data_IF_453401077115
#
_entry.id   IF_453401077115
#
_cell.length_a   1.000
_cell.length_b   1.000
_cell.length_c   1.000
_cell.angle_alpha   90.00
_cell.angle_beta   90.00
_cell.angle_gamma   90.00
#
_symmetry.space_group_name_H-M   'P 1'
#
loop_
_entity.id
_entity.type
_entity.pdbx_description
1 polymer ?
#
# COMPACT_ATOMS: atom_id res chain seq x y z
N UNK A 1 -16.44 25.79 -14.74
CA UNK A 1 -15.67 26.75 -13.95
C UNK A 1 -16.67 26.74 -12.80
N UNK A 2 -17.03 25.48 -11.85
CA UNK A 2 -18.40 25.92 -10.73
C UNK A 2 -17.19 26.27 -9.44
N UNK A 3 -17.54 27.15 -8.97
CA UNK A 3 -17.13 28.03 -7.76
C UNK A 3 -17.61 26.87 -6.77
N UNK A 4 -16.98 26.43 -5.83
CA UNK A 4 -16.89 25.38 -4.79
C UNK A 4 -17.01 26.40 -3.23
N UNK A 5 -18.56 26.60 -2.96
CA UNK A 5 -19.22 27.11 -1.88
C UNK A 5 -18.23 26.71 -0.61
N UNK A 6 -17.29 27.87 -0.09
CA UNK A 6 -16.67 27.21 1.44
C UNK A 6 -17.46 27.21 2.65
N UNK A 7 -17.61 26.36 2.97
CA UNK A 7 -18.14 26.75 4.38
C UNK A 7 -17.51 27.33 5.64
N UNK A 8 -18.06 28.10 5.95
CA UNK A 8 -17.75 28.75 7.28
C UNK A 8 -17.25 28.20 8.59
N UNK A 9 -16.03 28.16 9.17
CA UNK A 9 -15.35 27.79 10.13
C UNK A 9 -15.96 28.16 11.52
N UNK A 10 -16.26 27.76 12.62
CA UNK A 10 -16.89 28.12 13.62
C UNK A 10 -16.00 28.72 14.56
N UNK A 11 -16.13 29.50 15.29
CA UNK A 11 -15.03 30.80 15.94
C UNK A 11 -14.02 29.48 17.34
N UNK A 12 -12.87 30.08 17.14
CA UNK A 12 -11.98 29.03 17.91
C UNK A 12 -12.08 29.63 19.53
N UNK A 13 -13.12 29.26 20.31
CA UNK A 13 -13.09 29.97 21.99
C UNK A 13 -11.43 29.83 22.54
N UNK A 14 -11.37 31.34 22.73
CA UNK A 14 -9.79 31.84 23.07
C UNK A 14 -9.92 30.72 24.55
N UNK A 15 -8.63 30.51 24.59
CA UNK A 15 -7.79 29.83 26.23
C UNK A 15 -7.77 30.80 26.99
N UNK A 16 -8.09 30.43 28.37
CA UNK A 16 -8.07 31.17 29.40
C UNK A 16 -6.89 31.45 29.58
N UNK A 17 -6.59 32.85 30.19
CA UNK A 17 -5.00 33.38 30.27
C UNK A 17 -4.75 32.77 31.82
N UNK A 18 -3.21 32.13 32.00
CA UNK A 18 -2.69 31.53 33.04
C UNK A 18 -2.10 32.69 34.11
N UNK A 19 -2.76 32.38 35.37
CA UNK A 19 -2.50 33.48 36.38
C UNK A 19 -1.48 33.72 36.66
N UNK A 20 -0.95 35.16 37.31
CA UNK A 20 0.71 36.07 37.36
C UNK A 20 1.25 34.63 38.32
N UNK A 21 2.65 34.73 38.24
CA UNK A 21 3.46 34.38 39.05
C UNK A 21 4.40 34.98 39.97
N UNK A 22 4.04 35.24 41.48
CA UNK A 22 3.95 36.11 42.29
C UNK A 22 5.61 36.06 42.75
N UNK A 23 6.55 36.44 43.44
CA UNK A 23 7.53 36.59 43.80
C UNK A 23 7.98 35.60 44.45
N UNK A 24 8.66 34.65 44.06
CA UNK A 24 9.45 33.68 44.89
C UNK A 24 10.25 34.27 46.38
N UNK A 25 10.26 33.91 47.00
CA UNK A 25 11.28 34.26 48.49
C UNK A 25 12.44 33.59 48.68
N UNK A 26 13.47 34.22 48.38
CA UNK A 26 14.69 34.23 48.57
C UNK A 26 15.20 33.14 49.78
N UNK A 27 15.52 32.27 50.14
CA UNK A 27 16.10 31.76 51.23
C UNK A 27 17.46 32.01 51.71
N UNK A 28 18.04 32.92 52.33
CA UNK A 28 19.03 33.09 52.82
C UNK A 28 19.72 32.33 53.23
N UNK A 29 21.40 31.66 52.85
CA UNK A 29 21.95 30.65 53.85
C UNK A 29 22.83 31.57 54.90
N UNK A 30 22.64 31.12 56.14
CA UNK A 30 23.79 31.08 56.88
C UNK A 30 25.26 30.93 56.70
N UNK A 31 26.15 31.89 56.64
CA UNK A 31 27.23 31.82 56.77
C UNK A 31 27.69 31.24 58.07
N UNK A 32 28.19 30.52 58.43
CA UNK A 32 29.64 30.19 59.68
C UNK A 32 30.07 29.45 59.78
N UNK A 33 31.32 29.58 59.76
CA UNK A 33 32.95 29.22 59.70
C UNK A 33 32.99 28.35 61.31
N UNK A 34 33.12 27.42 60.77
CA UNK A 34 34.62 26.63 61.91
C UNK A 34 34.26 24.86 62.10
N UNK A 35 34.80 24.03 61.68
CA UNK A 35 35.55 22.45 61.36
C UNK A 35 36.34 22.27 60.40
N UNK A 36 37.39 22.46 60.46
CA UNK A 36 38.53 22.01 59.56
C UNK A 36 39.12 21.44 60.97
N UNK A 37 38.97 20.26 61.70
CA UNK A 37 39.86 19.39 62.18
C UNK A 37 38.93 18.07 62.53
N UNK A 38 38.33 17.21 61.63
CA UNK A 38 38.15 16.02 62.02
C UNK A 38 37.70 14.98 60.79
N UNK A 39 39.37 14.43 60.32
CA UNK A 39 39.67 13.55 59.49
C UNK A 39 39.05 12.50 60.43
N UNK A 40 37.60 12.48 60.31
CA UNK A 40 36.84 11.09 61.26
C UNK A 40 37.08 9.83 60.12
N UNK A 41 37.92 8.96 60.34
CA UNK A 41 38.52 7.62 59.18
C UNK A 41 36.64 7.10 59.26
N UNK A 42 36.22 7.08 57.85
CA UNK A 42 35.27 6.64 57.29
C UNK A 42 35.70 4.86 56.80
N UNK A 43 36.06 4.22 57.80
CA UNK A 43 35.99 3.11 58.13
C UNK A 43 35.17 2.44 57.03
N UNK A 44 35.63 1.97 55.83
CA UNK A 44 35.02 1.37 54.69
C UNK A 44 34.66 -0.05 55.20
N UNK A 45 33.67 0.11 55.97
CA UNK A 45 32.53 -1.50 56.45
C UNK A 45 33.06 -2.42 55.83
N UNK A 46 33.64 -3.52 55.97
CA UNK A 46 33.66 -4.92 55.58
C UNK A 46 32.64 -5.13 54.02
N UNK A 47 33.19 -4.80 52.72
CA UNK A 47 32.24 -5.27 51.76
C UNK A 47 31.42 -6.65 51.71
N UNK A 48 30.14 -6.37 51.82
CA UNK A 48 29.36 -8.03 51.78
C UNK A 48 29.47 -8.45 50.82
N UNK A 49 30.00 -9.59 50.51
CA UNK A 49 30.33 -10.22 49.25
C UNK A 49 29.03 -10.90 48.84
N UNK A 50 29.37 -9.61 47.23
CA UNK A 50 27.98 -9.76 46.49
C UNK A 50 27.83 -11.70 46.41
N UNK A 51 26.63 -12.30 46.29
CA UNK A 51 25.99 -13.42 46.03
C UNK A 51 26.79 -13.93 44.80
N UNK A 52 26.93 -15.27 44.22
CA UNK A 52 27.96 -15.69 43.00
C UNK A 52 26.62 -15.67 41.99
N UNK A 53 25.38 -16.37 42.56
CA UNK A 53 24.35 -16.01 41.57
C UNK A 53 24.05 -14.82 41.11
N UNK A 54 24.20 -13.56 41.48
CA UNK A 54 24.11 -12.36 40.65
C UNK A 54 25.07 -12.25 40.03
N UNK A 55 26.20 -12.39 40.09
CA UNK A 55 27.18 -12.60 38.91
C UNK A 55 26.74 -12.92 37.61
N UNK A 56 26.82 -14.17 37.86
CA UNK A 56 26.20 -15.54 37.01
C UNK A 56 25.00 -14.63 36.32
N UNK A 57 23.89 -14.11 36.57
CA UNK A 57 22.76 -13.39 36.28
C UNK A 57 23.14 -12.26 35.79
N UNK A 58 23.78 -11.49 35.73
CA UNK A 58 24.10 -10.08 35.53
C UNK A 58 25.47 -9.96 33.64
N UNK A 59 26.09 -11.32 34.28
CA UNK A 59 26.56 -11.56 33.03
C UNK A 59 25.76 -12.20 31.72
N UNK A 60 24.99 -13.42 32.22
CA UNK A 60 23.87 -13.62 31.20
C UNK A 60 23.06 -12.77 30.62
N UNK A 61 22.51 -11.80 31.60
CA UNK A 61 21.45 -10.64 31.12
C UNK A 61 22.66 -9.65 30.11
N UNK A 62 23.60 -9.76 30.37
CA UNK A 62 24.65 -9.08 29.60
C UNK A 62 24.81 -9.29 28.10
N UNK A 63 25.13 -11.06 27.87
CA UNK A 63 25.54 -11.45 27.03
C UNK A 63 24.45 -11.35 26.05
N UNK A 64 22.72 -11.87 26.62
CA UNK A 64 21.63 -11.56 25.79
C UNK A 64 21.47 -10.22 25.09
N UNK A 65 21.63 -9.22 26.21
CA UNK A 65 21.66 -7.82 25.41
C UNK A 65 22.29 -7.49 24.70
N UNK A 66 23.77 -7.95 24.50
CA UNK A 66 25.10 -7.99 23.65
C UNK A 66 24.44 -8.74 22.62
N UNK A 67 23.92 -9.80 22.60
CA UNK A 67 23.13 -10.37 21.32
C UNK A 67 22.38 -10.22 20.55
N UNK A 68 21.17 -9.40 21.50
CA UNK A 68 19.86 -8.75 20.64
C UNK A 68 20.78 -7.52 19.70
N UNK A 69 21.26 -6.94 20.30
CA UNK A 69 22.25 -5.29 19.57
C UNK A 69 23.04 -6.12 18.76
N UNK A 70 23.77 -7.20 18.35
CA UNK A 70 24.54 -7.38 17.77
C UNK A 70 24.85 -6.96 16.05
N UNK A 71 23.41 -6.36 15.55
CA UNK A 71 22.98 -5.85 14.56
C UNK A 71 23.67 -4.47 14.34
N UNK A 72 23.08 -3.78 15.50
CA UNK A 72 23.65 -2.18 15.32
C UNK A 72 24.78 -2.26 15.54
N UNK A 73 25.49 -2.79 16.45
CA UNK A 73 26.91 -2.90 16.65
C UNK A 73 27.98 -3.58 15.23
N UNK A 74 27.07 -4.19 14.26
CA UNK A 74 27.82 -4.65 13.22
C UNK A 74 27.38 -3.44 11.82
N UNK A 75 26.54 -2.68 11.79
CA UNK A 75 26.41 -1.71 11.36
C UNK A 75 27.13 -0.29 11.85
N UNK A 76 27.37 -0.40 12.98
CA UNK A 76 27.98 0.79 13.57
C UNK A 76 29.51 0.59 12.90
N UNK A 77 30.28 -0.78 12.76
CA UNK A 77 31.02 -1.08 12.21
C UNK A 77 31.18 -1.16 10.99
N UNK A 78 29.96 -1.14 9.62
CA UNK A 78 30.14 -0.91 8.56
C UNK A 78 30.61 0.15 7.49
N UNK A 79 31.30 0.43 6.69
CA UNK A 79 32.07 1.29 5.95
C UNK A 79 30.81 2.36 6.00
N UNK A 80 31.94 3.50 6.06
CA UNK A 80 30.44 4.41 6.06
C UNK A 80 30.65 5.38 4.37
N UNK A 81 30.56 4.71 3.36
CA UNK A 81 30.69 4.24 2.11
C UNK A 81 29.40 3.82 1.35
N UNK A 82 27.91 4.41 1.08
CA UNK A 82 27.00 3.61 1.24
C UNK A 82 27.86 2.60 -0.70
N UNK A 83 26.81 1.43 -0.53
CA UNK A 83 26.57 0.41 -1.29
C UNK A 83 25.82 0.91 -2.38
N UNK A 84 26.00 1.02 -3.31
CA UNK A 84 25.04 1.76 -4.77
C UNK A 84 24.39 0.22 -4.87
N UNK A 85 23.24 0.49 -4.83
CA UNK A 85 22.19 -0.83 -5.43
C UNK A 85 21.54 -0.41 -7.20
N UNK A 86 21.95 1.12 -7.00
CA UNK A 86 21.47 1.86 -8.44
C UNK A 86 19.53 1.78 -8.25
N UNK A 87 19.36 1.78 -9.38
CA UNK A 87 18.12 1.36 -9.91
C UNK A 87 17.36 0.32 -8.96
N UNK A 88 15.93 0.59 -8.10
CA UNK A 88 15.06 -0.07 -7.04
C UNK A 88 14.82 -1.86 -8.17
N UNK A 89 14.48 -1.56 -9.48
CA UNK A 89 14.18 -3.05 -9.95
C UNK A 89 15.24 -3.78 -10.22
N UNK A 90 16.65 -3.26 -10.16
CA UNK A 90 17.42 -3.49 -9.89
C UNK A 90 18.56 -4.20 -8.75
N UNK A 91 17.93 -3.50 -7.81
CA UNK A 91 18.46 -3.60 -6.72
C UNK A 91 17.69 -4.85 -5.86
N UNK A 92 16.38 -5.05 -6.20
CA UNK A 92 15.61 -6.28 -6.11
C UNK A 92 16.06 -7.69 -6.43
N UNK A 93 16.81 -7.59 -7.41
CA UNK A 93 17.38 -8.76 -8.37
C UNK A 93 19.07 -9.06 -7.81
N UNK A 94 19.37 -7.97 -7.08
CA UNK A 94 20.72 -8.24 -6.17
C UNK A 94 20.74 -8.83 -5.06
N UNK A 95 19.03 -9.65 -4.66
CA UNK A 95 18.78 -10.03 -3.34
C UNK A 95 19.05 -9.27 -1.92
N UNK A 96 18.02 -8.00 -1.71
CA UNK A 96 18.85 -7.76 -1.02
C UNK A 96 18.32 -7.73 0.15
N UNK A 97 17.99 -9.18 0.43
CA UNK A 97 17.91 -9.74 2.02
C UNK A 97 19.28 -10.21 2.59
N UNK A 98 19.96 -10.52 1.73
CA UNK A 98 21.55 -10.86 1.80
C UNK A 98 22.74 -9.96 1.94
N UNK A 99 22.14 -8.58 1.96
CA UNK A 99 22.42 -7.12 2.39
C UNK A 99 21.74 -6.12 3.29
N UNK A 100 21.25 -7.13 4.41
CA UNK A 100 20.68 -6.57 5.50
C UNK A 100 22.01 -6.17 6.14
N UNK A 101 21.52 -4.83 7.14
CA UNK A 101 22.70 -4.33 8.10
C UNK A 101 23.61 -3.31 7.40
N UNK A 102 23.20 -3.18 5.69
CA UNK A 102 23.87 -2.20 5.16
C UNK A 102 23.76 -0.93 4.96
N UNK A 103 25.02 -0.02 4.89
CA UNK A 103 24.66 1.60 4.69
C UNK A 103 24.69 1.34 3.13
N UNK A 104 23.26 1.76 2.21
CA UNK A 104 22.97 1.51 1.04
C UNK A 104 22.63 2.91 0.60
N UNK A 105 22.64 3.12 -1.00
CA UNK A 105 22.45 3.66 -1.75
C UNK A 105 20.69 2.78 -3.20
N UNK A 106 19.84 3.76 -2.86
CA UNK A 106 19.03 3.43 -3.92
C UNK A 106 18.11 4.45 -4.67
N UNK A 107 18.11 4.28 -5.30
CA UNK A 107 17.47 4.97 -6.62
C UNK A 107 16.06 4.44 -6.78
N UNK A 108 14.81 5.29 -7.10
CA UNK A 108 13.60 4.56 -7.17
C UNK A 108 11.78 5.59 -7.56
N UNK A 109 11.33 5.70 -8.30
CA UNK A 109 10.18 6.38 -7.96
C UNK A 109 9.09 6.02 -6.58
N UNK A 110 9.23 6.62 -5.58
CA UNK A 110 8.49 6.40 -4.72
C UNK A 110 6.69 6.63 -4.72
N UNK A 111 5.99 5.42 -4.36
CA UNK A 111 4.56 4.98 -3.97
C UNK A 111 3.66 6.15 -3.39
N UNK A 112 3.64 7.44 -4.39
CA UNK A 112 3.01 8.37 -3.27
C UNK A 112 1.82 8.05 -3.27
N UNK A 113 0.99 7.87 -4.10
CA UNK A 113 -0.42 7.25 -3.46
C UNK A 113 -1.06 6.43 -2.69
N UNK A 114 0.02 5.79 -2.11
CA UNK A 114 0.22 4.92 -0.69
C UNK A 114 1.18 4.97 -0.01
N UNK A 115 1.46 5.97 0.01
CA UNK A 115 2.33 6.48 1.13
C UNK A 115 2.03 6.94 2.49
N UNK A 116 2.57 6.08 3.51
CA UNK A 116 1.82 5.92 4.77
C UNK A 116 2.87 6.90 5.74
N UNK A 117 2.18 7.87 6.46
CA UNK A 117 2.37 8.49 7.55
C UNK A 117 2.46 7.70 9.23
N UNK A 118 3.31 7.33 9.94
CA UNK A 118 4.00 6.79 10.63
C UNK A 118 4.12 7.84 11.93
N UNK A 119 3.22 7.75 13.03
CA UNK A 119 3.40 8.56 13.98
C UNK A 119 3.81 8.06 15.21
N UNK A 120 5.39 8.61 15.74
CA UNK A 120 6.20 8.24 16.57
C UNK A 120 5.79 8.54 17.76
N UNK A 121 5.58 7.34 18.77
CA UNK A 121 5.92 7.60 20.30
C UNK A 121 6.30 8.67 21.44
N UNK A 122 7.39 9.17 20.71
CA UNK A 122 8.21 10.13 21.03
C UNK A 122 8.04 11.40 20.60
N UNK A 123 7.06 11.74 19.51
CA UNK A 123 6.66 12.64 19.04
C UNK A 123 7.44 12.13 17.59
N UNK A 124 7.19 12.81 16.40
CA UNK A 124 7.82 12.80 15.33
C UNK A 124 7.47 12.12 14.07
N UNK A 125 7.31 12.62 13.06
CA UNK A 125 5.97 11.70 11.44
C UNK A 125 7.07 11.31 11.02
N UNK A 126 6.48 10.20 10.21
CA UNK A 126 7.93 9.47 9.61
C UNK A 126 7.38 8.58 8.24
N UNK A 127 7.35 9.07 6.49
CA UNK A 127 6.60 8.51 5.52
C UNK A 127 7.75 6.95 5.30
N UNK A 128 6.37 6.33 5.26
CA UNK A 128 6.68 4.91 4.43
C UNK A 128 5.99 4.94 3.84
N UNK A 129 6.50 4.35 2.51
CA UNK A 129 6.52 4.24 1.27
C UNK A 129 7.16 2.84 0.14
N UNK A 130 6.28 2.46 -0.55
CA UNK A 130 7.18 1.62 -1.63
C UNK A 130 8.18 2.58 -2.39
N UNK A 131 8.87 1.91 -3.33
CA UNK A 131 9.47 2.37 -4.36
C UNK A 131 9.11 1.36 -5.48
N UNK A 132 8.45 2.04 -6.43
CA UNK A 132 8.03 1.30 -7.93
C UNK A 132 8.94 0.28 -8.47
N UNK A 133 8.58 -0.51 -9.50
CA UNK A 133 9.15 -1.53 -10.35
C UNK A 133 10.61 -2.64 -9.13
N UNK A 134 10.32 -2.19 -7.89
CA UNK A 134 10.83 -3.43 -6.91
C UNK A 134 10.13 -4.24 -6.25
N UNK A 135 8.88 -4.69 -7.31
CA UNK A 135 8.41 -6.17 -7.03
C UNK A 135 7.73 -6.01 -5.36
N UNK A 136 7.54 -5.08 -4.99
CA UNK A 136 6.48 -4.90 -3.82
C UNK A 136 7.82 -5.29 -2.36
N UNK A 137 8.94 -5.54 -2.69
CA UNK A 137 10.47 -6.19 -2.06
C UNK A 137 11.21 -4.94 -1.43
N UNK A 138 10.69 -3.76 -1.95
CA UNK A 138 11.74 -2.56 -1.42
C UNK A 138 10.76 -1.20 -1.06
N UNK A 139 11.40 -0.96 0.08
CA UNK A 139 9.91 0.23 0.85
C UNK A 139 11.37 1.62 1.87
N UNK A 140 10.33 2.68 1.71
CA UNK A 140 11.96 3.18 2.21
C UNK A 140 10.98 4.16 3.43
N UNK A 141 12.10 4.43 4.70
CA UNK A 141 11.25 4.84 6.06
C UNK A 141 12.01 5.89 5.73
N UNK A 142 11.40 7.43 5.73
CA UNK A 142 11.93 8.95 5.21
C UNK A 142 11.63 9.68 6.76
N UNK A 143 12.45 10.27 6.99
CA UNK A 143 12.11 11.09 8.82
C UNK A 143 11.72 12.42 8.15
N UNK A 144 10.22 12.42 8.46
CA UNK A 144 9.87 13.83 8.07
C UNK A 144 10.33 15.05 8.90
N UNK A 145 10.98 16.05 8.41
CA UNK A 145 11.21 17.11 8.68
C UNK A 145 10.42 17.68 9.89
N UNK A 146 10.97 17.82 10.82
CA UNK A 146 10.73 18.71 11.92
C UNK A 146 9.57 20.18 11.63
N UNK A 147 8.63 20.09 11.73
CA UNK A 147 8.19 21.75 11.54
C UNK A 147 8.79 23.08 11.50
N UNK A 148 9.83 23.12 12.37
CA UNK A 148 11.13 24.37 12.65
C UNK A 148 11.59 23.91 11.30
N UNK A 149 12.11 22.54 10.52
CA UNK A 149 12.80 23.15 9.28
C UNK A 149 12.32 24.02 8.15
N UNK A 150 11.04 24.49 8.26
CA UNK A 150 10.08 25.33 7.27
C UNK A 150 9.25 24.00 6.70
N UNK A 151 8.54 24.39 5.54
CA UNK A 151 7.40 23.46 5.23
C UNK A 151 8.16 22.90 3.88
N UNK A 152 8.60 21.73 4.47
CA UNK A 152 8.98 20.72 3.39
C UNK A 152 7.89 20.52 2.52
N UNK A 153 7.61 20.62 1.26
CA UNK A 153 6.69 20.29 0.36
C UNK A 153 6.54 18.69 0.44
N UNK A 154 5.55 18.70 1.01
CA UNK A 154 4.73 17.04 1.11
C UNK A 154 4.75 16.54 0.23
N UNK A 155 4.44 17.33 -1.10
CA UNK A 155 4.76 16.04 -2.39
C UNK A 155 6.01 15.61 -3.09
N UNK A 156 7.06 15.98 -2.32
CA UNK A 156 8.17 16.12 -2.58
C UNK A 156 8.97 14.94 -1.76
N UNK A 157 8.72 13.83 -2.23
CA UNK A 157 9.38 12.82 -2.16
C UNK A 157 10.91 12.92 -2.92
N UNK A 158 11.78 12.49 -2.02
CA UNK A 158 12.79 12.33 -3.12
C UNK A 158 13.25 11.29 -3.58
N UNK A 159 14.11 10.80 -5.04
CA UNK A 159 14.04 9.47 -5.64
C UNK A 159 15.21 8.97 -5.34
N UNK A 160 16.07 9.67 -4.55
CA UNK A 160 17.19 9.20 -4.47
C UNK A 160 17.13 8.93 -2.50
N UNK A 161 17.63 7.33 -2.48
CA UNK A 161 17.70 6.77 -0.60
C UNK A 161 18.96 6.21 -0.42
N UNK A 162 19.40 7.85 0.87
CA UNK A 162 20.40 6.72 1.80
C UNK A 162 20.19 6.54 2.73
N UNK A 163 20.71 5.05 3.37
CA UNK A 163 20.22 5.07 4.47
C UNK A 163 20.53 3.27 5.12
N UNK A 164 19.90 3.23 6.36
CA UNK A 164 20.35 1.19 6.75
C UNK A 164 19.34 0.67 5.21
N UNK A 165 19.50 -0.61 5.16
CA UNK A 165 19.00 -1.35 4.49
C UNK A 165 18.35 -2.45 5.78
N UNK A 166 17.12 -2.47 6.15
CA UNK A 166 16.50 -3.58 7.22
C UNK A 166 15.80 -4.45 6.70
N UNK A 167 15.29 -6.03 7.35
CA UNK A 167 14.39 -6.97 6.80
C UNK A 167 13.31 -6.13 7.53
N UNK A 168 11.99 -5.77 6.96
CA UNK A 168 10.65 -5.22 7.25
C UNK A 168 10.12 -6.03 8.80
N UNK A 169 10.41 -7.34 8.79
CA UNK A 169 10.20 -8.12 9.59
C UNK A 169 10.98 -7.78 10.78
N UNK A 170 11.73 -7.14 11.15
CA UNK A 170 12.48 -6.63 12.05
C UNK A 170 11.82 -5.08 12.81
N UNK A 171 10.81 -4.54 11.84
CA UNK A 171 10.56 -3.46 12.45
C UNK A 171 9.44 -3.43 13.60
N UNK A 172 9.25 -2.79 14.47
CA UNK A 172 8.33 -3.01 15.56
C UNK A 172 6.96 -2.78 14.59
N UNK A 173 6.50 -2.21 14.01
CA UNK A 173 5.28 -1.81 13.66
C UNK A 173 5.18 -2.67 11.94
N UNK A 174 5.79 -3.53 11.93
CA UNK A 174 5.66 -4.46 10.73
C UNK A 174 4.27 -5.53 10.33
N UNK A 175 3.78 -5.35 11.18
CA UNK A 175 2.17 -6.39 11.55
C UNK A 175 1.38 -5.32 11.42
N UNK A 176 1.22 -4.16 11.38
CA UNK A 176 0.51 -2.78 11.22
C UNK A 176 0.35 -2.44 10.14
N UNK A 177 1.85 -1.91 9.48
CA UNK A 177 1.85 -1.93 7.75
C UNK A 177 1.40 -2.88 6.91
N UNK A 178 1.75 -3.68 7.72
CA UNK A 178 1.32 -5.38 6.73
C UNK A 178 -0.50 -5.15 6.52
N UNK A 179 -0.98 -4.96 7.74
CA UNK A 179 -2.54 -5.13 8.07
C UNK A 179 -2.27 -3.77 7.60
N UNK A 180 -2.56 -2.75 7.32
CA UNK A 180 -2.92 -1.57 6.60
C UNK A 180 -3.25 -2.24 5.28
N UNK A 181 -1.81 -2.34 4.55
CA UNK A 181 -1.47 -2.49 3.10
C UNK A 181 -2.43 -3.08 2.51
N UNK A 182 -2.30 -4.61 2.82
CA UNK A 182 -3.55 -5.46 2.65
C UNK A 182 -4.85 -4.90 2.24
N UNK A 183 -5.42 -4.26 3.76
CA UNK A 183 -6.99 -3.39 3.22
C UNK A 183 -6.83 -2.56 2.59
N UNK A 184 -6.26 -1.47 2.13
CA UNK A 184 -6.15 -0.51 1.64
C UNK A 184 -5.25 -0.10 -0.02
N UNK A 185 -4.69 -1.77 -0.32
CA UNK A 185 -4.64 -2.28 -1.83
C UNK A 185 -5.03 -3.20 -2.01
N UNK A 186 -5.18 -3.15 -3.40
CA UNK A 186 -6.00 -4.18 -4.07
C UNK A 186 -4.37 -4.23 -5.63
N UNK A 187 -3.84 -5.80 -5.75
CA UNK A 187 -3.22 -6.21 -7.16
C UNK A 187 -4.24 -6.52 -8.00
N UNK A 188 -4.21 -5.34 -9.25
CA UNK A 188 -5.42 -5.75 -10.04
C UNK A 188 -4.22 -6.92 -11.11
N UNK A 189 -4.98 -7.89 -11.35
CA UNK A 189 -4.42 -9.15 -12.25
C UNK A 189 -5.74 -8.84 -13.42
N UNK A 190 -4.81 -8.61 -14.81
CA UNK A 190 -5.44 -8.43 -16.20
C UNK A 190 -5.06 -10.05 -16.62
N UNK A 191 -6.07 -10.50 -17.59
CA UNK A 191 -5.69 -12.00 -18.10
C UNK A 191 -6.33 -11.65 -19.84
N UNK A 192 -5.32 -12.72 -19.98
CA UNK A 192 -5.67 -12.88 -21.15
C UNK A 192 -6.64 -13.86 -21.34
N UNK A 193 -7.64 -14.16 -22.49
CA UNK A 193 -8.65 -15.11 -22.77
C UNK A 193 -8.05 -16.57 -23.11
N UNK A 194 -7.39 -16.97 -23.59
CA UNK A 194 -6.39 -18.05 -23.78
C UNK A 194 -6.63 -19.07 -22.00
N UNK A 195 -5.46 -17.83 -21.33
CA UNK A 195 -4.91 -18.69 -20.28
C UNK A 195 -5.94 -19.05 -19.03
N UNK A 196 -6.87 -18.12 -19.46
CA UNK A 196 -8.17 -18.40 -18.77
C UNK A 196 -9.18 -19.43 -18.30
N UNK A 197 -9.36 -19.61 -20.29
CA UNK A 197 -10.02 -20.33 -20.65
C UNK A 197 -9.63 -22.23 -20.37
N UNK A 198 -8.43 -22.06 -20.44
CA UNK A 198 -7.31 -23.15 -20.13
C UNK A 198 -7.65 -23.60 -18.61
N UNK A 199 -7.63 -22.29 -17.89
CA UNK A 199 -7.57 -22.76 -15.97
C UNK A 199 -9.29 -23.39 -16.03
N UNK A 200 -10.10 -22.52 -16.92
CA UNK A 200 -11.60 -23.04 -16.61
C UNK A 200 -11.83 -24.70 -17.37
N UNK A 201 -11.58 -25.20 -18.06
CA UNK A 201 -10.99 -26.67 -18.64
C UNK A 201 -10.89 -27.37 -18.12
N UNK A 202 -9.64 -26.88 -17.23
CA UNK A 202 -9.05 -28.01 -16.18
C UNK A 202 -9.42 -27.99 -14.93
N UNK A 203 -10.32 -27.12 -14.61
CA UNK A 203 -10.70 -26.70 -13.36
C UNK A 203 -9.75 -26.45 -11.83
N UNK A 204 -8.94 -25.78 -12.71
CA UNK A 204 -7.23 -24.81 -12.05
C UNK A 204 -7.85 -23.86 -11.23
N UNK A 205 -7.09 -24.31 -9.85
CA UNK A 205 -7.14 -23.27 -8.66
C UNK A 205 -6.46 -21.77 -9.19
N UNK A 206 -5.44 -21.86 -10.26
CA UNK A 206 -4.67 -20.66 -10.51
C UNK A 206 -4.80 -20.47 -11.92
N UNK A 207 -4.69 -19.48 -12.31
CA UNK A 207 -4.72 -19.11 -13.89
C UNK A 207 -3.36 -17.95 -13.65
N UNK A 208 -2.32 -17.89 -14.96
CA UNK A 208 -1.33 -16.77 -15.25
C UNK A 208 -1.73 -15.69 -15.72
N UNK A 209 -1.96 -14.06 -14.78
CA UNK A 209 -1.78 -13.36 -15.59
C UNK A 209 -1.21 -12.55 -16.62
N UNK A 210 -1.12 -11.89 -17.36
CA UNK A 210 -0.44 -11.06 -18.27
C UNK A 210 0.82 -10.71 -17.94
N UNK A 211 0.99 -10.07 -16.79
CA UNK A 211 2.53 -9.85 -16.08
C UNK A 211 3.15 -11.12 -15.70
N UNK A 212 2.46 -12.31 -16.07
CA UNK A 212 3.07 -13.85 -15.89
C UNK A 212 3.11 -14.17 -14.21
N UNK A 213 2.19 -13.51 -13.51
CA UNK A 213 2.22 -14.55 -12.09
C UNK A 213 1.02 -15.18 -11.77
N UNK A 214 1.56 -16.34 -10.79
CA UNK A 214 0.21 -17.42 -11.05
C UNK A 214 -0.94 -16.74 -10.14
N UNK A 215 -2.08 -16.26 -10.26
CA UNK A 215 -3.13 -15.62 -9.46
C UNK A 215 -3.77 -16.63 -9.16
N UNK A 216 -4.21 -16.94 -7.84
CA UNK A 216 -5.71 -18.29 -7.01
C UNK A 216 -7.06 -17.75 -7.54
N UNK A 217 -7.35 -18.73 -8.03
CA UNK A 217 -8.63 -18.86 -8.90
C UNK A 217 -9.62 -19.27 -7.21
N UNK A 218 -10.34 -18.63 -6.68
CA UNK A 218 -11.17 -19.32 -5.64
C UNK A 218 -12.54 -19.08 -6.40
N UNK A 219 -13.54 -20.16 -6.04
CA UNK A 219 -14.93 -19.92 -6.73
C UNK A 219 -15.83 -18.47 -6.46
N UNK A 220 -15.23 -18.01 -5.37
CA UNK A 220 -16.09 -16.65 -4.54
C UNK A 220 -15.06 -15.73 -5.40
N UNK A 221 -13.94 -16.04 -6.15
CA UNK A 221 -13.07 -14.17 -6.46
C UNK A 221 -13.73 -13.88 -7.79
N UNK A 222 -14.11 -12.65 -7.72
CA UNK A 222 -14.18 -11.56 -8.92
C UNK A 222 -13.94 -11.16 -9.86
N UNK A 223 -14.37 -10.97 -10.78
CA UNK A 223 -14.06 -10.74 -12.47
C UNK A 223 -14.88 -9.41 -12.57
N UNK A 224 -14.09 -8.39 -12.91
CA UNK A 224 -14.23 -7.30 -13.64
C UNK A 224 -13.77 -7.53 -15.10
N UNK A 225 -15.42 -7.65 -15.86
CA UNK A 225 -15.28 -8.02 -17.38
C UNK A 225 -15.67 -7.01 -18.30
N UNK A 226 -14.70 -6.39 -18.83
CA UNK A 226 -15.28 -5.48 -20.32
C UNK A 226 -15.68 -5.89 -21.35
N UNK A 227 -16.82 -5.50 -21.84
CA UNK A 227 -17.14 -6.09 -23.22
C UNK A 227 -17.28 -5.20 -23.83
N UNK A 228 -16.74 -5.06 -25.10
CA UNK A 228 -16.97 -4.04 -26.48
C UNK A 228 -18.23 -4.61 -27.42
N UNK A 229 -19.06 -3.97 -27.81
CA UNK A 229 -19.79 -4.90 -28.79
C UNK A 229 -19.72 -4.37 -29.99
N UNK A 230 -18.85 -5.15 -31.27
CA UNK A 230 -18.54 -4.25 -32.43
C UNK A 230 -19.85 -3.38 -33.05
N UNK A 231 -20.81 -3.90 -32.99
CA UNK A 231 -22.12 -3.19 -33.75
C UNK A 231 -23.04 -2.27 -32.98
N UNK A 232 -22.71 -2.22 -31.75
CA UNK A 232 -24.15 -1.21 -31.22
C UNK A 232 -23.05 0.11 -30.27
N UNK A 233 -23.73 0.75 -30.88
CA UNK A 233 -23.43 2.52 -30.46
C UNK A 233 -24.18 3.23 -30.19
N UNK A 234 -23.55 3.61 -28.58
CA UNK A 234 -24.30 4.82 -27.56
C UNK A 234 -24.84 6.27 -27.91
N UNK A 235 -26.11 6.17 -28.97
CA UNK A 235 -26.10 8.16 -29.78
C UNK A 235 -26.50 8.97 -28.15
N UNK A 236 -26.05 9.99 -28.05
CA UNK A 236 -26.00 10.62 -26.98
C UNK A 236 -26.77 12.13 -27.72
N UNK A 237 -27.94 12.14 -27.63
CA UNK A 237 -28.71 13.40 -27.86
C UNK A 237 -28.63 14.68 -26.74
N UNK A 238 -28.20 15.55 -26.75
CA UNK A 238 -29.07 16.41 -25.53
C UNK A 238 -29.92 16.83 -25.01
N UNK A 239 -30.46 17.22 -24.18
CA UNK A 239 -31.92 17.42 -24.02
C UNK A 239 -31.99 19.01 -23.89
N UNK A 240 -31.16 19.72 -24.78
CA UNK A 240 -31.29 21.28 -25.50
C UNK A 240 -31.76 21.59 -26.38
N UNK A 241 -31.23 20.48 -26.91
CA UNK A 241 -31.55 20.07 -28.41
C UNK A 241 -33.04 19.13 -28.38
N UNK A 242 -33.22 18.67 -27.60
CA UNK A 242 -34.41 17.30 -27.79
C UNK A 242 -35.13 17.33 -26.65
N UNK A 243 -35.29 18.41 -26.29
CA UNK A 243 -35.98 18.75 -24.71
C UNK A 243 -37.00 17.60 -24.08
N UNK A 244 -37.67 16.45 -24.80
CA UNK A 244 -38.73 15.37 -24.87
C UNK A 244 -37.99 14.25 -25.09
N UNK A 245 -38.22 12.67 -24.98
CA UNK A 245 -37.31 11.40 -25.93
C UNK A 245 -37.87 11.12 -26.49
N UNK A 246 -39.46 11.18 -27.07
CA UNK A 246 -39.94 11.03 -28.17
C UNK A 246 -39.24 11.64 -29.36
N UNK A 247 -39.53 12.86 -29.45
CA UNK A 247 -38.75 13.70 -30.24
C UNK A 247 -36.70 13.59 -30.92
N UNK A 248 -36.09 13.17 -29.55
CA UNK A 248 -34.91 12.30 -29.59
C UNK A 248 -35.22 11.06 -30.37
N UNK A 249 -36.26 10.08 -30.31
CA UNK A 249 -36.61 9.09 -30.88
C UNK A 249 -36.97 8.75 -32.22
N UNK A 250 -37.29 10.06 -32.64
CA UNK A 250 -37.86 10.10 -33.46
C UNK A 250 -37.23 10.61 -35.23
N UNK A 251 -35.69 11.35 -34.46
CA UNK A 251 -34.70 11.27 -35.17
C UNK A 251 -34.45 10.10 -35.76
N UNK A 252 -33.71 9.00 -34.50
CA UNK A 252 -33.37 7.46 -34.92
C UNK A 252 -34.18 6.64 -35.44
N UNK A 253 -36.09 7.02 -35.49
CA UNK A 253 -36.95 6.62 -36.51
C UNK A 253 -37.10 6.90 -37.78
N UNK A 254 -36.11 8.36 -38.09
CA UNK A 254 -35.89 8.67 -39.76
C UNK A 254 -34.98 7.76 -40.20
N UNK A 255 -33.72 7.68 -39.52
CA UNK A 255 -32.62 6.77 -40.03
C UNK A 255 -33.22 5.62 -40.24
N UNK A 256 -34.07 4.78 -39.69
CA UNK A 256 -34.90 3.50 -39.72
C UNK A 256 -33.52 2.60 -39.50
N UNK A 257 -32.89 3.20 -38.30
CA UNK A 257 -31.95 2.47 -37.82
C UNK A 257 -33.11 1.43 -36.32
N UNK A 258 -32.72 0.59 -35.83
CA UNK A 258 -33.36 -0.41 -34.51
C UNK A 258 -32.51 0.58 -33.00
N UNK A 259 -33.44 0.61 -32.64
CA UNK A 259 -32.53 1.77 -31.51
C UNK A 259 -33.85 1.34 -30.13
N UNK A 260 -32.71 1.35 -28.73
CA UNK A 260 -33.56 0.83 -27.49
C UNK A 260 -33.14 2.38 -26.71
N UNK A 261 -34.30 2.62 -25.60
CA UNK A 261 -33.35 3.43 -24.65
C UNK A 261 -32.39 2.90 -24.05
N UNK A 262 -30.91 3.71 -23.80
CA UNK A 262 -29.74 2.98 -22.57
C UNK A 262 -30.42 2.59 -20.89
N UNK A 263 -30.03 1.52 -20.61
CA UNK A 263 -30.12 1.47 -19.10
C UNK A 263 -29.33 2.73 -18.33
N UNK A 264 -28.54 3.02 -18.67
CA UNK A 264 -27.71 4.00 -17.99
C UNK A 264 -28.32 5.57 -18.54
N UNK A 265 -29.02 6.44 -17.26
CA UNK A 265 -29.91 7.35 -17.84
C UNK A 265 -28.65 8.66 -17.94
N UNK A 266 -28.99 9.54 -18.22
CA UNK A 266 -27.70 10.92 -18.18
C UNK A 266 -28.95 12.02 -18.40
N UNK A 267 -28.22 12.66 -17.03
CA UNK A 267 -28.54 14.54 -16.83
C UNK A 267 -29.04 15.05 -17.89
N UNK A 268 -28.19 15.14 -19.21
CA UNK A 268 -27.88 16.18 -19.81
C UNK A 268 -28.26 15.54 -21.64
N UNK A 269 -28.63 14.52 -21.78
CA UNK A 269 -29.44 13.52 -22.80
C UNK A 269 -29.80 12.48 -22.81
N UNK A 270 -30.42 12.49 -23.62
CA UNK A 270 -31.41 11.20 -23.97
C UNK A 270 -30.08 10.18 -24.49
N UNK A 271 -30.04 8.52 -24.32
CA UNK A 271 -29.09 8.05 -25.03
C UNK A 271 -29.89 6.92 -25.35
N UNK A 272 -29.11 6.27 -26.28
CA UNK A 272 -30.33 5.28 -27.22
C UNK A 272 -28.84 4.06 -27.44
N UNK A 273 -29.08 2.86 -27.35
CA UNK A 273 -28.16 1.52 -27.63
C UNK A 273 -29.15 1.73 -29.60
N UNK A 274 -28.26 1.85 -30.09
CA UNK A 274 -28.24 1.51 -31.99
C UNK A 274 -27.28 0.72 -32.31
N UNK A 275 -27.68 -0.39 -33.41
CA UNK A 275 -26.55 -1.31 -34.34
C UNK A 275 -26.88 -0.62 -35.36
N UNK A 276 -25.88 -0.59 -35.15
CA UNK A 276 -25.70 0.23 -37.11
C UNK A 276 -24.15 -0.10 -37.46
N UNK A 277 -23.84 -0.89 -39.19
CA UNK A 277 -22.79 -1.67 -39.48
C UNK A 277 -22.94 -0.89 -41.13
N UNK A 278 -20.92 -1.12 -41.50
CA UNK A 278 -20.59 -0.46 -42.26
C UNK A 278 -21.48 0.87 -42.96
N UNK A 279 -22.41 0.82 -44.06
CA UNK A 279 -23.13 1.83 -44.53
C UNK A 279 -23.96 2.44 -43.76
N UNK A 280 -24.98 1.79 -42.72
CA UNK A 280 -25.87 2.29 -41.81
C UNK A 280 -24.70 3.15 -40.83
N UNK A 281 -23.79 2.79 -40.20
CA UNK A 281 -23.17 3.32 -39.37
C UNK A 281 -22.21 4.77 -40.08
N UNK A 282 -21.86 4.51 -41.42
CA UNK A 282 -21.29 6.26 -42.22
C UNK A 282 -23.21 7.31 -42.23
N UNK A 283 -23.90 6.88 -42.54
CA UNK A 283 -24.94 7.55 -42.70
C UNK A 283 -25.71 8.20 -41.13
N UNK A 284 -25.48 7.02 -40.18
CA UNK A 284 -25.47 7.77 -38.84
C UNK A 284 -24.26 9.04 -38.13
N UNK A 285 -23.05 8.52 -38.45
CA UNK A 285 -22.24 9.79 -38.46
C UNK A 285 -22.82 10.63 -39.14
N UNK A 286 -22.83 10.47 -40.58
CA UNK A 286 -23.45 11.73 -41.68
C UNK A 286 -24.44 12.57 -40.65
N UNK A 287 -25.41 12.02 -40.34
CA UNK A 287 -26.81 12.59 -39.78
C UNK A 287 -26.24 13.23 -38.26
N UNK A 288 -25.48 13.16 -37.76
CA UNK A 288 -25.02 13.65 -36.00
C UNK A 288 -23.63 14.44 -36.51
N UNK A 289 -23.18 14.61 -37.76
CA UNK A 289 -22.35 15.56 -38.11
C UNK A 289 -23.15 17.07 -38.74
N UNK A 290 -24.27 16.66 -39.48
CA UNK A 290 -25.19 17.59 -40.14
C UNK A 290 -25.36 19.01 -39.62
N UNK A 291 -25.71 18.43 -38.06
CA UNK A 291 -25.79 19.19 -36.81
C UNK A 291 -24.51 19.25 -35.92
N UNK A 292 -23.78 19.69 -35.29
CA UNK A 292 -23.08 19.37 -34.04
C UNK A 292 -24.13 19.51 -32.40
N UNK A 293 -25.06 20.55 -32.56
CA UNK A 293 -25.90 20.06 -31.84
C UNK A 293 -27.04 19.06 -31.54
N UNK A 294 -27.16 18.10 -32.22
CA UNK A 294 -27.88 16.74 -32.48
C UNK A 294 -27.26 15.93 -31.87
N UNK A 295 -25.90 15.56 -31.69
CA UNK A 295 -25.21 14.77 -30.35
C UNK A 295 -23.86 14.08 -30.57
N UNK A 296 -23.66 13.39 -29.78
CA UNK A 296 -22.50 12.65 -29.56
C UNK A 296 -22.58 10.76 -29.77
N UNK A 297 -21.49 10.04 -31.02
CA UNK A 297 -21.67 8.51 -30.79
C UNK A 297 -20.69 7.75 -30.55
N UNK A 298 -20.63 7.22 -29.66
CA UNK A 298 -20.02 6.58 -28.89
C UNK A 298 -19.81 5.08 -28.78
N UNK A 299 -19.05 4.34 -29.03
CA UNK A 299 -18.69 3.11 -29.26
C UNK A 299 -19.49 2.38 -27.43
N UNK A 300 -20.35 1.39 -27.61
CA UNK A 300 -20.90 0.52 -26.41
C UNK A 300 -19.99 -0.32 -25.86
N UNK A 301 -19.35 -0.07 -24.50
CA UNK A 301 -18.74 -0.66 -23.83
C UNK A 301 -19.58 -0.92 -22.42
N UNK A 302 -19.42 -1.96 -21.97
CA UNK A 302 -20.49 -2.11 -20.96
C UNK A 302 -19.48 -3.67 -20.07
N UNK A 303 -19.35 -2.97 -18.42
CA UNK A 303 -18.67 -3.77 -17.21
C UNK A 303 -19.64 -4.76 -16.89
N UNK A 304 -19.07 -5.53 -16.77
CA UNK A 304 -20.02 -7.01 -16.14
C UNK A 304 -18.91 -7.48 -14.71
N UNK A 305 -19.33 -8.15 -13.18
CA UNK A 305 -19.00 -8.50 -12.30
C UNK A 305 -19.74 -9.49 -12.23
N UNK A 306 -18.51 -10.40 -12.25
CA UNK A 306 -18.97 -12.07 -11.91
C UNK A 306 -18.09 -12.97 -11.07
N UNK A 307 -18.63 -13.81 -10.43
CA UNK A 307 -17.75 -14.62 -9.56
C UNK A 307 -16.84 -15.82 -10.45
N UNK A 308 -15.95 -16.27 -10.61
CA UNK A 308 -14.99 -17.15 -11.08
C UNK A 308 -16.22 -18.50 -11.26
N UNK A 309 -17.23 -19.06 -10.42
CA UNK A 309 -17.67 -20.14 -10.41
C UNK A 309 -18.98 -19.75 -11.48
N UNK A 310 -19.47 -18.65 -11.52
CA UNK A 310 -20.79 -18.00 -12.47
C UNK A 310 -19.62 -17.99 -14.37
N UNK A 311 -18.37 -17.99 -14.02
CA UNK A 311 -17.70 -18.21 -15.40
C UNK A 311 -17.79 -19.68 -16.09
N UNK A 312 -18.39 -19.74 -17.58
CA UNK A 312 -18.03 -20.79 -18.54
C UNK A 312 -17.55 -20.28 -19.75
N UNK A 313 -16.39 -21.19 -19.92
CA UNK A 313 -15.57 -21.05 -21.12
C UNK A 313 -15.76 -21.97 -22.20
N UNK A 314 -16.07 -21.85 -23.72
CA UNK A 314 -15.89 -22.58 -24.55
C UNK A 314 -15.56 -22.05 -26.00
N UNK A 315 -14.35 -22.93 -26.37
CA UNK A 315 -13.61 -22.42 -26.78
C UNK A 315 -13.14 -21.38 -27.47
N UNK A 316 -14.05 -20.35 -28.10
CA UNK A 316 -14.03 -18.69 -28.51
C UNK A 316 -14.89 -17.55 -27.46
N UNK A 317 -15.73 -18.58 -26.82
CA UNK A 317 -16.77 -17.85 -25.74
C UNK A 317 -17.04 -17.75 -24.31
N UNK A 318 -17.23 -16.85 -24.04
CA UNK A 318 -17.03 -16.67 -22.48
C UNK A 318 -18.85 -16.19 -21.93
N UNK A 319 -19.21 -17.42 -21.42
CA UNK A 319 -20.60 -17.47 -20.60
C UNK A 319 -20.99 -16.84 -19.24
N UNK A 320 -21.54 -16.30 -18.92
CA UNK A 320 -21.87 -15.64 -17.43
C UNK A 320 -23.07 -15.96 -16.94
N UNK A 321 -22.92 -17.02 -16.09
CA UNK A 321 -24.45 -17.28 -15.09
C UNK A 321 -24.86 -16.58 -14.96
N UNK A 322 -24.96 -15.15 -14.45
CA UNK A 322 -25.14 -13.86 -13.44
C UNK A 322 -26.77 -14.26 -13.27
N UNK A 323 -26.83 -14.10 -12.31
CA UNK A 323 -28.68 -14.13 -11.24
C UNK A 323 -28.63 -12.72 -10.88
N UNK A 324 -28.45 -11.52 -11.18
CA UNK A 324 -28.39 -10.06 -11.21
C UNK A 324 -29.36 -9.69 -11.83
N UNK A 325 -30.31 -9.17 -11.48
CA UNK A 325 -31.08 -8.31 -12.30
C UNK A 325 -30.66 -7.14 -12.41
N UNK A 326 -29.55 -6.10 -11.07
CA UNK A 326 -29.24 -5.40 -12.20
C UNK A 326 -27.80 -5.11 -13.05
N UNK A 327 -27.18 -6.60 -13.81
CA UNK A 327 -26.50 -6.21 -14.43
C UNK A 327 -27.18 -5.59 -15.75
N UNK A 328 -25.80 -5.14 -16.38
CA UNK A 328 -26.66 -4.31 -17.32
C UNK A 328 -26.70 -5.07 -18.25
N UNK A 329 -28.44 -5.01 -19.79
CA UNK A 329 -28.40 -5.52 -20.61
C UNK A 329 -27.67 -5.88 -21.48
N UNK A 330 -28.25 -7.02 -22.58
CA UNK A 330 -27.50 -7.41 -23.62
C UNK A 330 -28.73 -6.43 -24.73
N UNK A 331 -28.33 -6.01 -25.31
CA UNK A 331 -29.82 -5.66 -26.60
C UNK A 331 -29.23 -6.71 -27.63
N UNK A 332 -30.51 -7.12 -27.88
CA UNK A 332 -31.17 -8.32 -29.06
C UNK A 332 -31.90 -7.74 -29.99
N UNK A 333 -31.33 -7.49 -31.37
CA UNK A 333 -32.00 -7.41 -32.50
C UNK A 333 -33.47 -8.47 -32.74
N UNK A 334 -34.61 -7.80 -32.17
CA UNK A 334 -35.44 -8.36 -32.83
C UNK A 334 -36.07 -8.33 -34.45
N UNK A 335 -35.73 -9.13 -35.41
CA UNK A 335 -35.93 -9.21 -36.75
C UNK A 335 -37.53 -8.53 -36.87
N UNK A 336 -37.41 -8.01 -38.16
CA UNK A 336 -38.94 -7.49 -38.42
C UNK A 336 -39.92 -8.45 -38.53
N UNK A 337 -41.36 -8.77 -38.19
CA UNK A 337 -41.85 -9.04 -38.30
C UNK A 337 -42.70 -9.54 -39.60
N UNK A 338 -43.33 -10.54 -40.04
CA UNK A 338 -43.73 -10.60 -41.36
C UNK A 338 -45.15 -9.78 -41.36
N UNK A 339 -45.33 -9.77 -40.12
CA UNK A 339 -46.73 -8.75 -40.02
C UNK A 339 -46.38 -6.95 -40.13
N UNK A 340 -45.38 -6.86 -40.66
CA UNK A 340 -44.70 -5.26 -41.19
C UNK A 340 -44.51 -4.76 -40.01
N UNK A 341 -44.10 -5.07 -39.03
CA UNK A 341 -43.00 -4.30 -37.67
C UNK A 341 -41.95 -4.17 -38.25
N UNK A 342 -41.47 -3.16 -37.90
CA UNK A 342 -39.43 -2.92 -37.74
C UNK A 342 -38.86 -3.66 -37.19
N UNK A 343 -37.76 -4.21 -37.53
CA UNK A 343 -36.88 -4.67 -36.75
C UNK A 343 -36.77 -3.45 -35.45
N UNK A 344 -36.63 -4.01 -34.59
CA UNK A 344 -36.69 -3.40 -32.70
C UNK A 344 -35.09 -4.03 -32.11
N UNK A 345 -34.96 -3.05 -31.29
CA UNK A 345 -33.60 -3.30 -30.46
C UNK A 345 -34.45 -4.01 -28.92
N UNK A 346 -34.42 -4.92 -28.35
CA UNK A 346 -34.59 -5.78 -27.31
C UNK A 346 -33.75 -5.59 -26.10
N UNK A 347 -34.00 -4.85 -24.85
CA UNK A 347 -33.35 -5.38 -23.90
C UNK A 347 -33.63 -6.16 -23.47
N UNK A 348 -32.28 -7.24 -23.26
CA UNK A 348 -32.97 -8.45 -22.36
C UNK A 348 -31.89 -8.43 -21.30
N UNK A 349 -32.21 -8.66 -19.75
CA UNK A 349 -31.43 -8.75 -19.29
C UNK A 349 -32.24 -10.56 -18.36
N UNK A 350 -30.71 -10.56 -17.36
CA UNK A 350 -30.91 -12.44 -17.05
C UNK A 350 -29.99 -13.35 -18.12
N UNK A 351 -29.46 -14.28 -17.22
CA UNK A 351 -28.66 -15.60 -17.19
C UNK A 351 -29.10 -16.17 -19.19
N UNK A 352 -27.99 -16.99 -19.28
CA UNK A 352 -26.70 -16.87 -19.75
C UNK A 352 -26.47 -15.63 -20.52
N UNK A 353 -25.64 -14.68 -19.90
CA UNK A 353 -24.79 -13.76 -20.80
C UNK A 353 -23.64 -14.48 -21.89
N UNK A 354 -23.64 -14.40 -23.17
CA UNK A 354 -22.68 -14.91 -23.91
C UNK A 354 -21.79 -13.83 -24.82
N UNK A 355 -20.50 -13.96 -24.72
CA UNK A 355 -19.75 -13.11 -25.58
C UNK A 355 -18.31 -13.45 -26.11
N UNK A 356 -17.85 -13.26 -27.30
CA UNK A 356 -17.34 -13.86 -28.00
C UNK A 356 -15.89 -13.17 -27.63
N UNK A 357 -14.84 -13.72 -28.58
CA UNK A 357 -13.75 -13.57 -27.67
C UNK A 357 -13.16 -12.05 -28.06
N UNK A 358 -13.44 -11.45 -29.06
CA UNK A 358 -13.67 -10.14 -29.79
C UNK A 358 -14.20 -9.23 -29.42
N UNK A 359 -15.01 -10.25 -28.27
CA UNK A 359 -16.10 -8.82 -28.08
C UNK A 359 -15.36 -8.27 -26.62
N UNK A 360 -14.74 -9.40 -26.21
CA UNK A 360 -14.00 -9.16 -24.79
C UNK A 360 -12.41 -8.09 -24.52
N UNK A 361 -12.65 -7.00 -23.93
CA UNK A 361 -11.90 -5.84 -23.82
C UNK A 361 -11.01 -6.24 -22.92
N UNK A 362 -11.16 -6.58 -21.40
CA UNK A 362 -10.57 -7.03 -20.81
C UNK A 362 -11.09 -7.69 -19.66
N UNK A 363 -10.38 -8.79 -18.74
CA UNK A 363 -10.99 -9.62 -18.07
C UNK A 363 -10.01 -9.22 -16.57
N UNK A 364 -10.10 -8.90 -15.81
CA UNK A 364 -9.46 -8.68 -14.60
C UNK A 364 -10.22 -9.26 -13.11
N UNK A 365 -9.12 -9.37 -12.42
CA UNK A 365 -9.84 -9.46 -10.94
C UNK A 365 -8.58 -8.88 -9.85
N UNK A 366 -8.78 -8.68 -8.95
CA UNK A 366 -8.04 -8.24 -8.06
C UNK A 366 -7.68 -9.23 -6.68
N UNK A 367 -6.82 -9.23 -6.29
CA UNK A 367 -6.34 -9.82 -4.90
C UNK A 367 -5.90 -8.92 -3.26
N UNK A 368 -5.74 -9.25 -2.41
CA UNK A 368 -5.53 -8.33 -1.65
C UNK A 368 -4.13 -8.38 -1.43
N UNK A 369 -3.50 -6.82 -1.64
CA UNK A 369 -2.10 -6.35 -1.45
C UNK A 369 -1.34 -7.84 -0.42
N UNK A 370 -0.46 -8.58 -0.43
CA UNK A 370 0.32 -9.02 0.83
C UNK A 370 2.05 -8.40 0.34
N UNK A 371 2.28 -7.96 1.16
CA UNK A 371 3.52 -7.63 1.50
C UNK A 371 4.53 -8.80 1.84
N UNK A 372 5.59 -9.61 0.58
CA UNK A 372 6.23 -10.52 1.03
C UNK A 372 7.05 -10.26 2.37
N UNK A 373 7.38 -11.73 2.75
CA UNK A 373 8.33 -11.55 3.96
C UNK A 373 9.76 -11.24 3.67
N UNK A 374 10.42 -11.58 2.84
CA UNK A 374 11.62 -10.81 2.35
C UNK A 374 11.73 -9.40 2.17
N UNK A 375 10.47 -8.49 2.42
CA UNK A 375 10.51 -7.21 2.12
C UNK A 375 11.25 -6.47 2.82
N UNK A 376 12.15 -5.57 2.09
CA UNK A 376 13.32 -4.41 3.02
C UNK A 376 12.56 -3.31 2.92
N UNK A 377 13.33 -2.36 3.88
CA UNK A 377 13.29 -1.55 4.07
C UNK A 377 14.35 0.01 4.50
N UNK A 378 14.75 0.73 3.80
CA UNK A 378 15.74 1.71 3.39
C UNK A 378 15.28 2.62 5.09
N UNK A 379 15.88 2.74 5.88
CA UNK A 379 15.76 3.85 6.65
C UNK A 379 16.63 4.55 6.50
N UNK A 380 16.10 5.84 5.76
CA UNK A 380 17.00 6.60 5.06
C UNK A 380 17.36 7.61 6.09
N UNK A 381 18.60 8.54 5.86
CA UNK A 381 19.26 9.46 7.11
C UNK A 381 19.86 8.56 7.99
N UNK A 382 19.73 6.97 8.00
CA UNK A 382 20.50 6.64 9.14
C UNK A 382 22.12 6.28 8.72
N UNK A 383 23.10 6.63 9.37
CA UNK A 383 24.23 6.69 8.82
C UNK A 383 25.16 5.48 9.85
N UNK A 384 25.97 4.87 9.80
CA UNK A 384 27.13 4.00 10.47
C UNK A 384 27.52 4.73 11.34
N UNK A 385 28.04 6.26 11.38
CA UNK A 385 28.59 6.80 12.65
C UNK A 385 27.14 7.16 13.66
N UNK A 386 26.43 7.19 13.33
CA UNK A 386 25.01 7.66 14.46
C UNK A 386 24.91 6.40 15.17
N UNK A 387 25.09 5.28 15.19
CA UNK A 387 24.91 3.93 16.06
C UNK A 387 26.08 4.10 17.04
N UNK A 388 27.05 5.20 16.98
CA UNK A 388 28.19 5.15 18.12
C UNK A 388 27.47 4.61 19.92
N UNK A 389 26.07 5.52 20.22
CA UNK A 389 25.63 4.95 21.55
C UNK A 389 25.24 3.16 21.60
N UNK A 390 25.08 2.18 20.59
CA UNK A 390 25.07 1.09 20.67
C UNK A 390 26.63 0.65 20.86
N UNK A 391 27.13 1.10 20.53
CA UNK A 391 29.03 0.69 20.48
C UNK A 391 29.42 0.78 22.26
N UNK A 392 29.06 2.14 22.74
CA UNK A 392 29.43 2.41 23.66
C UNK A 392 28.74 1.56 25.28
N UNK A 393 26.94 1.05 24.53
CA UNK A 393 26.71 0.06 25.42
C UNK A 393 27.02 -1.09 25.57
N UNK A 394 27.99 -1.47 23.98
CA UNK A 394 28.39 -2.94 24.29
C UNK A 394 29.81 -2.78 24.86
N UNK A 395 30.37 -1.62 25.05
CA UNK A 395 31.72 -1.53 26.06
C UNK A 395 31.41 -1.73 27.29
N UNK A 396 30.10 -0.94 27.34
CA UNK A 396 29.48 -0.88 28.96
C UNK A 396 29.23 -2.53 29.54
N UNK A 397 28.28 -3.31 28.55
CA UNK A 397 27.96 -4.38 29.17
C UNK A 397 28.98 -5.27 29.26
N UNK A 398 30.48 -5.31 27.98
CA UNK A 398 31.63 -5.97 28.21
C UNK A 398 32.40 -5.90 29.51
N UNK A 399 32.21 -4.08 30.23
CA UNK A 399 32.67 -4.01 31.54
C UNK A 399 32.21 -4.74 32.79
N UNK A 400 30.56 -5.12 32.48
CA UNK A 400 29.95 -5.59 33.39
C UNK A 400 30.26 -7.28 33.44
N UNK A 401 30.63 -7.97 32.40
CA UNK A 401 30.75 -9.49 32.20
C UNK A 401 32.39 -9.27 32.63
N UNK A 402 33.17 -8.58 32.43
CA UNK A 402 34.68 -8.75 32.62
C UNK A 402 34.53 -8.65 34.58
N UNK A 403 33.61 -7.52 34.88
CA UNK A 403 33.77 -7.05 36.46
C UNK A 403 33.14 -8.56 37.17
N UNK A 404 32.16 -8.85 36.92
CA UNK A 404 31.91 -10.10 37.16
C UNK A 404 32.03 -11.08 37.19
N UNK A 405 32.60 -11.50 36.08
CA UNK A 405 33.89 -12.72 36.00
C UNK A 405 34.90 -12.68 36.51
N UNK A 406 35.61 -11.51 36.87
CA UNK A 406 36.48 -11.45 38.09
C UNK A 406 36.19 -11.50 39.83
N UNK A 407 35.21 -11.50 40.20
CA UNK A 407 34.23 -11.28 41.41
C UNK A 407 34.00 -12.94 41.27
N UNK A 408 33.34 -13.88 40.81
CA UNK A 408 33.34 -15.19 40.48
C UNK A 408 34.71 -16.09 40.41
N UNK A 409 35.60 -15.56 39.92
CA UNK A 409 37.00 -16.02 39.63
C UNK A 409 37.52 -15.71 41.42
N UNK A 410 37.67 -14.31 42.02
CA UNK A 410 37.89 -14.02 43.24
C UNK A 410 37.55 -15.24 44.11
N UNK A 411 35.79 -15.20 44.08
CA UNK A 411 35.12 -15.96 45.29
C UNK A 411 35.42 -17.50 44.92
N UNK A 412 35.94 -18.07 43.85
CA UNK A 412 36.21 -19.44 43.54
C UNK A 412 37.72 -19.87 44.13
N UNK A 413 38.60 -18.92 44.06
CA UNK A 413 40.02 -19.15 44.68
C UNK A 413 39.35 -18.76 46.29
N UNK A 414 39.22 -17.87 46.59
CA UNK A 414 38.94 -17.84 48.32
C UNK A 414 38.17 -19.28 48.75
N UNK A 415 37.11 -19.88 48.21
CA UNK A 415 36.38 -20.96 48.71
C UNK A 415 37.33 -22.12 47.93
N UNK A 416 38.65 -22.36 46.94
CA UNK A 416 38.94 -23.16 46.87
C UNK A 416 40.39 -23.67 48.34
N UNK A 417 40.76 -22.04 48.75
CA UNK A 417 41.85 -21.63 49.90
C UNK A 417 41.12 -22.08 51.10
N UNK A 418 39.85 -22.28 51.55
CA UNK A 418 39.04 -22.44 52.97
C UNK A 418 39.08 -24.08 52.83
N UNK A 419 38.53 -24.78 51.74
CA UNK A 419 38.51 -26.36 51.59
C UNK A 419 39.37 -27.03 51.95
N UNK A 420 39.71 -27.82 53.18
CA UNK A 420 40.67 -28.56 53.81
C UNK A 420 40.84 -29.18 53.03
N UNK A 421 42.45 -29.71 52.73
CA UNK A 421 43.12 -31.44 51.83
C UNK A 421 42.38 -31.73 52.68
N UNK A 422 41.36 -32.95 51.98
CA UNK A 422 41.16 -34.12 52.90
C UNK A 422 41.99 -35.63 52.60
N UNK A 423 43.13 -35.60 53.53
CA UNK A 423 44.29 -36.70 53.31
C UNK A 423 43.26 -38.02 53.45
#
# INVERSE_FOLDING_TARGET
>A
MSAEAQQPQPPVAAAPSAPDAGPRPQRSLPADDDGVAAAERLTFGQRRSRHPLVSVAVIALSLYLMGRNRHDLRYFLAPRTALDLGDASTAVQRQPERLADRYVRVEGVPDRKHALLLEGRLGGQEHFYRLLGAENRLYVRWPRPSAAAGPADPRSLPGVHLGRLVPLARLPYASAVRGYLARTMSIAHDFDFGPLAAASAHRASTAIDRSGRSVPLAADTLFWINVAFADEWIVQLPRRSYPRAEQAATLLAHLALPHAEDSESSPSAWRYVVVARGTELQRLLQALRADPTTGALLRRQVGYTARWDQLRWDADTLTLALDDATAPPRYELQPASAAGRPAQLVARRGAPLRFGRTELLYLSTSTPFALPAQAMVVLAGETPGQQWPNALLQLLLLSFIGANAWALLRAYRAYRATRPRAS
#
